data_IF_321726839672
#
_entry.id   IF_321726839672
#
_cell.length_a   1.000
_cell.length_b   1.000
_cell.length_c   1.000
_cell.angle_alpha   90.00
_cell.angle_beta   90.00
_cell.angle_gamma   90.00
#
_symmetry.space_group_name_H-M   'P 1'
#
loop_
_entity.id
_entity.type
_entity.pdbx_description
1 polymer ?
#
# COMPACT_ATOMS: atom_id res chain seq x y z
N UNK A 1 1.66 -0.39 23.55
CA UNK A 1 2.15 -1.32 22.70
C UNK A 1 2.60 -0.96 21.69
N UNK A 2 3.16 -1.78 21.00
CA UNK A 2 4.36 -1.43 19.41
C UNK A 2 3.54 -2.10 18.47
N UNK A 3 3.10 -1.22 17.05
CA UNK A 3 2.54 -1.96 15.81
C UNK A 3 3.02 -2.79 15.45
N UNK A 4 2.14 -3.92 14.69
CA UNK A 4 2.83 -4.74 13.47
C UNK A 4 3.56 -4.42 12.05
N UNK A 5 2.60 -2.75 12.24
CA UNK A 5 3.07 -2.05 11.16
C UNK A 5 4.18 -0.80 11.67
N UNK A 6 4.86 -0.87 12.10
CA UNK A 6 6.23 0.00 13.07
C UNK A 6 6.89 0.68 11.87
N UNK A 7 7.49 -0.72 11.13
CA UNK A 7 8.43 -0.75 10.27
C UNK A 7 7.54 0.58 8.67
N UNK A 8 6.61 0.93 8.98
CA UNK A 8 6.22 2.13 8.14
C UNK A 8 6.19 3.30 8.35
N UNK A 9 6.24 3.62 10.17
CA UNK A 9 6.62 5.08 10.35
C UNK A 9 7.27 5.98 10.01
N UNK A 10 8.28 5.46 9.89
CA UNK A 10 9.35 6.25 9.44
C UNK A 10 9.64 6.70 7.93
N UNK A 11 9.17 5.81 7.09
CA UNK A 11 9.20 6.17 5.63
C UNK A 11 7.60 6.42 5.18
N UNK A 12 6.84 6.00 5.74
CA UNK A 12 5.46 6.50 5.60
C UNK A 12 3.97 6.50 6.73
N UNK A 13 4.43 7.52 7.32
CA UNK A 13 3.46 7.98 8.28
C UNK A 13 1.83 7.91 8.31
N UNK A 14 1.70 8.56 7.17
CA UNK A 14 0.31 8.57 6.51
C UNK A 14 -0.72 7.00 6.51
N UNK A 15 0.50 5.99 6.07
CA UNK A 15 -0.26 4.76 5.82
C UNK A 15 0.19 3.69 7.15
N UNK A 16 1.26 4.43 7.66
CA UNK A 16 1.08 3.77 9.27
C UNK A 16 -0.13 4.09 10.05
N UNK A 17 -0.79 5.06 10.32
CA UNK A 17 -1.56 5.74 10.95
C UNK A 17 -2.84 4.85 10.74
N UNK A 18 -3.46 4.55 9.01
CA UNK A 18 -4.23 4.11 8.79
C UNK A 18 -3.91 2.36 8.97
N UNK A 19 -2.62 1.87 8.68
CA UNK A 19 -2.74 0.45 9.23
C UNK A 19 -2.93 0.15 10.69
N UNK A 20 -2.60 0.71 11.60
CA UNK A 20 -2.71 1.45 12.78
C UNK A 20 -3.97 0.93 13.40
N UNK A 21 -4.42 1.80 12.56
CA UNK A 21 -6.22 2.14 13.11
C UNK A 21 -6.68 0.65 12.25
N UNK A 22 -6.49 0.17 11.37
CA UNK A 22 -6.96 -1.21 10.89
C UNK A 22 -6.47 -1.93 11.93
N UNK A 23 -5.50 -2.55 12.60
CA UNK A 23 -4.97 -3.23 13.58
C UNK A 23 -5.99 -3.41 14.58
N UNK A 24 -6.01 -1.60 15.30
CA UNK A 24 -6.68 -1.54 16.59
C UNK A 24 -8.29 -1.83 16.52
N UNK A 25 -8.58 -1.92 15.38
CA UNK A 25 -10.00 -2.00 15.12
C UNK A 25 -10.35 -3.40 14.56
N UNK A 26 -9.51 -4.43 14.22
CA UNK A 26 -9.44 -5.26 13.67
C UNK A 26 -10.27 -6.27 14.19
N UNK A 27 -10.62 -6.51 15.47
CA UNK A 27 -11.21 -7.73 16.69
C UNK A 27 -12.71 -6.89 16.80
N UNK A 28 -12.54 -5.55 17.19
CA UNK A 28 -13.56 -4.82 17.60
C UNK A 28 -14.43 -4.28 16.92
N UNK A 29 -14.52 -3.59 15.76
CA UNK A 29 -15.25 -3.09 14.84
C UNK A 29 -14.64 -3.65 13.39
N UNK A 30 -14.55 -4.41 12.45
CA UNK A 30 -14.49 -4.96 11.52
C UNK A 30 -14.72 -3.96 10.09
N UNK A 31 -16.01 -3.59 10.35
CA UNK A 31 -16.62 -2.65 9.30
C UNK A 31 -15.00 -1.51 9.09
N UNK A 32 -14.97 -0.61 10.53
CA UNK A 32 -14.05 0.74 10.85
C UNK A 32 -12.47 -0.03 9.98
N UNK A 33 -12.01 -1.31 10.24
CA UNK A 33 -10.56 -2.52 9.89
C UNK A 33 -10.97 -2.39 8.59
N UNK A 34 -11.91 -2.68 7.75
CA UNK A 34 -11.75 -2.76 6.65
C UNK A 34 -11.72 -1.46 5.45
N UNK A 35 -12.43 -0.39 6.55
CA UNK A 35 -12.35 0.63 5.71
C UNK A 35 -10.94 1.27 5.95
N UNK A 36 -10.12 1.62 6.90
CA UNK A 36 -8.55 1.90 7.24
C UNK A 36 -8.20 1.21 6.42
N UNK A 37 -7.92 0.25 6.28
CA UNK A 37 -7.05 -1.25 5.61
C UNK A 37 -7.13 -0.55 3.93
N UNK A 38 -8.40 -0.36 3.58
CA UNK A 38 -8.26 0.02 2.39
C UNK A 38 -8.07 1.31 1.98
N UNK A 39 -7.93 2.54 2.83
CA UNK A 39 -7.87 3.63 3.17
C UNK A 39 -5.81 3.18 3.38
N UNK A 40 -5.65 2.84 3.57
CA UNK A 40 -3.64 2.56 3.55
C UNK A 40 -3.28 1.68 2.60
N UNK A 41 -4.52 0.71 1.87
CA UNK A 41 -3.40 0.39 0.44
C UNK A 41 -3.92 0.99 -0.58
N UNK A 42 -5.17 2.21 -0.73
CA UNK A 42 -4.77 3.58 -1.28
C UNK A 42 -3.70 4.22 -1.62
N UNK A 43 -3.76 4.93 -0.25
CA UNK A 43 -2.13 5.62 0.01
C UNK A 43 -0.86 4.88 -0.70
N UNK A 44 -0.60 3.88 -0.13
CA UNK A 44 0.47 2.86 -0.79
C UNK A 44 0.14 3.13 -2.23
N UNK A 45 -0.54 2.50 -2.77
CA UNK A 45 -0.98 2.08 -4.05
C UNK A 45 -0.37 3.72 -5.18
N UNK A 46 -1.15 4.72 -4.42
CA UNK A 46 -1.15 5.91 -5.17
C UNK A 46 0.49 6.55 -5.17
N UNK A 47 0.86 6.37 -4.03
CA UNK A 47 2.45 6.43 -3.71
C UNK A 47 3.52 6.01 -4.48
N UNK A 48 2.89 4.32 -4.67
CA UNK A 48 4.18 3.63 -5.71
C UNK A 48 3.72 4.02 -7.51
N UNK A 49 2.62 4.40 -7.56
CA UNK A 49 2.20 5.28 -9.20
C UNK A 49 3.30 6.57 -9.38
N UNK A 50 3.20 7.07 -7.98
CA UNK A 50 3.65 8.53 -8.48
C UNK A 50 5.63 8.17 -8.22
N UNK A 51 6.18 7.17 -7.06
CA UNK A 51 7.29 7.02 -7.58
C UNK A 51 7.84 6.39 -8.21
N UNK A 52 7.32 4.98 -9.00
CA UNK A 52 7.59 4.35 -9.78
C UNK A 52 7.51 4.82 -11.00
N UNK A 53 8.06 5.11 -12.12
CA UNK A 53 8.08 5.58 -13.60
C UNK A 53 7.62 4.33 -14.35
N UNK A 54 7.98 2.89 -14.04
CA UNK A 54 7.64 1.77 -14.63
C UNK A 54 6.10 1.53 -14.27
N UNK A 55 5.78 1.90 -13.93
CA UNK A 55 3.66 1.61 -13.74
C UNK A 55 3.31 3.43 -14.67
N UNK A 56 2.21 2.40 -15.48
CA UNK A 56 1.57 2.90 -16.26
C UNK A 56 -0.01 3.12 -15.71
N UNK A 57 0.13 4.92 -15.64
CA UNK A 57 -1.24 4.94 -14.97
C UNK A 57 -2.67 4.19 -15.94
N UNK A 58 -3.95 4.03 -15.61
CA UNK A 58 -4.89 3.02 -16.14
C UNK A 58 -5.83 4.42 -16.55
N UNK A 59 -6.56 4.22 -17.19
CA UNK A 59 -7.49 5.43 -17.74
C UNK A 59 -8.52 5.70 -16.07
N UNK A 60 -8.84 4.92 -15.55
CA UNK A 60 -9.15 5.39 -14.30
C UNK A 60 -8.49 5.34 -13.28
N UNK A 61 -8.33 6.38 -12.54
CA UNK A 61 -7.60 6.16 -11.24
C UNK A 61 -8.38 5.49 -9.74
N UNK A 62 -8.93 4.94 -10.19
CA UNK A 62 -9.93 4.08 -9.06
C UNK A 62 -9.11 3.37 -8.65
N UNK A 63 -8.78 2.99 -6.94
CA UNK A 63 -7.91 1.91 -6.54
C UNK A 63 -8.49 0.38 -7.48
N UNK A 64 -9.74 0.20 -7.63
CA UNK A 64 -9.28 -1.19 -8.64
C UNK A 64 -8.94 -0.87 -9.64
N UNK A 65 -9.03 0.24 -10.60
CA UNK A 65 -8.08 -0.30 -11.75
C UNK A 65 -6.66 -0.35 -11.61
N UNK A 66 -6.07 0.79 -10.73
CA UNK A 66 -4.51 0.68 -10.23
C UNK A 66 -4.17 -0.47 -9.96
N UNK A 67 -4.90 -1.41 -8.70
CA UNK A 67 -4.41 -2.79 -8.73
C UNK A 67 -4.71 -3.90 -9.77
N UNK A 68 -5.26 -3.73 -10.41
CA UNK A 68 -5.27 -4.52 -11.66
C UNK A 68 -5.06 -4.42 -13.03
N UNK A 69 -4.56 -3.17 -13.01
CA UNK A 69 -3.45 -2.83 -14.41
C UNK A 69 -2.37 -3.51 -14.37
N UNK A 70 -2.13 -4.28 -15.45
CA UNK A 70 -0.94 -5.04 -16.07
C UNK A 70 0.33 -4.62 -15.09
N UNK A 71 0.89 -3.74 -15.51
CA UNK A 71 2.48 -3.18 -15.15
C UNK A 71 2.43 -3.25 -13.41
N UNK A 72 1.77 -2.58 -12.94
CA UNK A 72 1.40 -3.07 -11.34
C UNK A 72 1.43 -4.61 -11.06
N UNK A 73 0.94 -5.46 -11.67
CA UNK A 73 0.78 -6.64 -11.28
C UNK A 73 2.09 -7.55 -11.63
N UNK A 74 2.53 -6.98 -12.83
CA UNK A 74 4.09 -7.54 -13.90
C UNK A 74 4.83 -7.16 -12.63
N UNK A 75 5.05 -5.62 -12.53
CA UNK A 75 5.68 -5.12 -11.62
C UNK A 75 6.47 -6.16 -10.32
N UNK A 76 5.57 -6.76 -9.80
CA UNK A 76 5.45 -7.65 -8.73
C UNK A 76 6.53 -8.29 -8.75
N UNK A 77 7.13 -9.29 -9.93
CA UNK A 77 8.12 -9.86 -10.56
C UNK A 77 9.48 -9.11 -10.36
N UNK A 78 8.94 -8.26 -11.09
CA UNK A 78 10.45 -7.29 -10.79
C UNK A 78 11.39 -6.78 -9.68
N UNK A 79 9.85 -6.30 -8.98
CA UNK A 79 11.04 -5.98 -7.80
C UNK A 79 11.17 -6.31 -6.88
N UNK A 80 11.39 -7.51 -6.91
CA UNK A 80 11.62 -8.47 -6.10
C UNK A 80 12.77 -9.19 -6.18
N UNK A 81 13.53 -8.90 -7.46
CA UNK A 81 14.82 -8.81 -8.16
C UNK A 81 15.67 -7.52 -7.88
N UNK A 82 15.03 -6.62 -7.87
CA UNK A 82 15.90 -5.14 -7.36
C UNK A 82 15.91 -4.82 -5.93
N UNK A 83 15.13 -5.16 -5.37
CA UNK A 83 15.58 -5.58 -3.23
C UNK A 83 16.81 -6.33 -2.92
N UNK A 84 17.08 -6.92 -3.80
CA UNK A 84 18.20 -7.84 -3.96
C UNK A 84 19.65 -7.60 -4.26
N UNK A 85 19.85 -6.12 -4.75
CA UNK A 85 20.95 -5.43 -5.24
C UNK A 85 21.11 -3.84 -4.66
N UNK A 86 20.60 -3.64 -3.68
CA UNK A 86 21.10 -2.26 -3.28
C UNK A 86 22.26 -2.83 -2.24
N UNK A 87 22.99 -1.39 -1.98
CA UNK A 87 24.19 -2.06 -1.11
C UNK A 87 23.98 -1.68 0.51
#
# INVERSE_FOLDING_TARGET
MSSQFTFLESEFPEIFESAQRAEETACSDPRAACFYARRALELAVNWAYEHDASLQLPYREDLSALIHEPTFRIGRVASASRLRDRP
#
